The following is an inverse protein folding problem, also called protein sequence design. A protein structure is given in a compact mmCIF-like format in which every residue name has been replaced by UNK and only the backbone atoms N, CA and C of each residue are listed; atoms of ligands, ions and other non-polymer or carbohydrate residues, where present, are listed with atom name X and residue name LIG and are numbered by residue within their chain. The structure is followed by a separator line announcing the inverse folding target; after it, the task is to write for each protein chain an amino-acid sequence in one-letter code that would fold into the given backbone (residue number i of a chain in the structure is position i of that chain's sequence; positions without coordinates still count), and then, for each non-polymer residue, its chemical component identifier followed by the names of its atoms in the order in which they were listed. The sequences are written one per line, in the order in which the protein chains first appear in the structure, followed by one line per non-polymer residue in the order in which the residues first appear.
data_IF_762298819866
#
_entry.id   IF_762298819866
#
_cell.length_a   1.000
_cell.length_b   1.000
_cell.length_c   1.000
_cell.angle_alpha   90.00
_cell.angle_beta   90.00
_cell.angle_gamma   90.00
#
_symmetry.space_group_name_H-M   'P 1'
#
loop_
_entity.id
_entity.type
_entity.pdbx_description
1 polymer ?
#
# COMPACT_ATOMS: atom_id res chain seq x y z
N UNK A 1 59.22 -25.67 -47.43
CA UNK A 1 59.12 -25.74 -45.93
C UNK A 1 58.50 -24.39 -44.88
N UNK A 2 57.18 -24.32 -44.91
CA UNK A 2 56.70 -23.14 -44.09
C UNK A 2 55.77 -23.58 -43.23
N UNK A 3 55.93 -23.60 -41.72
CA UNK A 3 54.65 -24.07 -41.06
C UNK A 3 53.85 -22.73 -40.35
N UNK A 4 52.28 -22.85 -41.14
CA UNK A 4 52.04 -21.63 -40.53
C UNK A 4 51.07 -22.25 -39.06
N UNK A 5 51.55 -21.65 -38.19
CA UNK A 5 51.41 -21.66 -36.82
C UNK A 5 50.46 -20.35 -36.40
N UNK A 6 48.95 -20.68 -36.06
CA UNK A 6 47.84 -20.27 -35.85
C UNK A 6 48.34 -19.63 -34.23
N UNK A 7 48.62 -18.95 -33.58
CA UNK A 7 48.91 -18.31 -32.40
C UNK A 7 46.84 -18.27 -32.04
N UNK A 8 46.02 -19.24 -31.20
CA UNK A 8 45.27 -19.61 -30.59
C UNK A 8 44.86 -18.34 -29.33
N UNK A 9 44.67 -17.56 -29.45
CA UNK A 9 44.49 -16.45 -28.42
C UNK A 9 43.71 -16.79 -27.51
N UNK A 10 43.96 -17.28 -26.12
CA UNK A 10 43.01 -17.75 -24.77
C UNK A 10 42.77 -16.31 -24.25
N UNK A 11 41.49 -16.20 -24.57
CA UNK A 11 40.34 -15.10 -23.84
C UNK A 11 40.31 -15.78 -22.63
N UNK A 12 40.69 -14.45 -21.22
CA UNK A 12 40.29 -14.48 -20.20
C UNK A 12 39.54 -15.43 -19.64
N UNK A 13 39.48 -16.34 -18.41
CA UNK A 13 38.23 -17.28 -18.44
C UNK A 13 37.36 -16.12 -17.63
N UNK A 14 36.18 -15.95 -17.83
CA UNK A 14 34.83 -15.11 -17.59
C UNK A 14 34.31 -15.44 -15.92
N UNK A 15 35.08 -14.45 -15.30
CA UNK A 15 34.59 -14.90 -13.86
C UNK A 15 33.45 -14.34 -13.31
N UNK A 16 32.41 -14.64 -14.00
CA UNK A 16 31.13 -14.61 -13.15
C UNK A 16 30.89 -14.63 -11.87
N UNK A 17 31.36 -13.63 -10.94
CA UNK A 17 30.67 -13.52 -9.61
C UNK A 17 29.52 -13.48 -9.22
N UNK A 18 28.87 -14.49 -8.47
CA UNK A 18 27.37 -15.11 -8.59
C UNK A 18 27.04 -13.99 -7.32
N UNK A 19 25.67 -12.89 -7.80
CA UNK A 19 25.51 -12.30 -6.60
C UNK A 19 25.17 -12.70 -5.23
N UNK A 20 24.78 -13.56 -4.81
CA UNK A 20 24.89 -14.34 -3.86
C UNK A 20 25.98 -14.60 -3.16
N UNK A 21 27.15 -14.56 -3.71
CA UNK A 21 29.13 -14.24 -3.47
C UNK A 21 29.29 -13.23 -3.08
N UNK A 22 28.65 -11.95 -3.33
CA UNK A 22 28.74 -10.70 -2.84
C UNK A 22 29.16 -10.36 -1.13
N UNK A 23 29.87 -9.12 -1.44
CA UNK A 23 30.44 -8.93 0.32
C UNK A 23 29.21 -8.58 0.78
N UNK A 24 28.73 -8.07 2.26
CA UNK A 24 27.91 -8.01 2.86
C UNK A 24 27.74 -6.91 2.95
N UNK A 25 28.63 -6.21 2.99
CA UNK A 25 28.38 -4.32 2.79
C UNK A 25 28.65 -3.41 1.52
N UNK A 26 28.39 -4.83 0.17
CA UNK A 26 27.92 -4.33 -1.19
C UNK A 26 26.42 -4.78 -0.92
N UNK A 27 26.12 -5.77 -0.48
CA UNK A 27 24.60 -6.30 -0.43
C UNK A 27 23.59 -4.96 0.67
N UNK A 28 24.25 -4.41 1.71
CA UNK A 28 23.93 -4.01 2.72
C UNK A 28 23.68 -2.39 1.65
N UNK A 29 24.60 -2.11 0.74
CA UNK A 29 24.81 -0.95 0.18
C UNK A 29 23.34 -0.42 -0.84
N UNK A 30 23.70 -1.90 -1.77
CA UNK A 30 22.31 -2.32 -2.47
C UNK A 30 21.36 -2.09 -2.01
N UNK A 31 20.64 -2.76 -0.84
CA UNK A 31 19.41 -2.90 0.18
C UNK A 31 19.60 -1.28 0.44
N UNK A 32 20.30 -0.28 0.61
CA UNK A 32 19.97 0.97 0.98
C UNK A 32 19.46 1.74 0.29
N UNK A 33 19.26 1.86 -0.95
CA UNK A 33 18.46 2.07 -2.40
C UNK A 33 17.09 1.56 -2.64
N UNK A 34 17.20 0.28 -2.27
CA UNK A 34 15.49 -0.82 -2.89
C UNK A 34 14.47 -0.07 -1.83
N UNK A 35 13.46 0.09 -2.46
CA UNK A 35 12.48 -0.34 -1.56
C UNK A 35 11.64 -1.40 -1.04
N UNK A 36 10.93 -0.93 -0.03
CA UNK A 36 10.49 -2.61 0.78
C UNK A 36 9.99 -3.85 -0.25
N UNK A 37 9.71 -3.47 -1.11
CA UNK A 37 9.08 -4.58 -1.71
C UNK A 37 10.47 -5.17 -2.84
N UNK A 38 10.69 -4.24 -3.37
CA UNK A 38 12.02 -4.54 -4.08
C UNK A 38 13.35 -5.28 -3.36
N UNK A 39 13.51 -5.07 -2.02
CA UNK A 39 13.86 -6.04 -1.31
C UNK A 39 13.77 -7.18 -0.66
N UNK A 40 12.23 -7.69 -0.80
CA UNK A 40 11.43 -8.76 -0.68
C UNK A 40 11.99 -9.45 -2.42
N UNK A 41 11.98 -9.30 -2.98
CA UNK A 41 12.06 -9.90 -4.27
C UNK A 41 13.35 -9.79 -4.57
N UNK A 42 14.42 -9.02 -3.90
CA UNK A 42 16.17 -9.34 -4.11
C UNK A 42 16.52 -10.26 -3.08
N UNK A 43 15.90 -10.36 -2.20
CA UNK A 43 15.82 -11.52 -1.01
C UNK A 43 15.31 -12.79 -1.44
N UNK A 44 14.08 -12.69 -2.16
CA UNK A 44 13.57 -13.80 -2.82
C UNK A 44 14.62 -14.54 -3.77
N UNK A 45 15.24 -13.76 -4.35
CA UNK A 45 16.00 -14.04 -5.86
C UNK A 45 17.38 -15.05 -5.07
N UNK A 46 17.70 -14.55 -4.00
CA UNK A 46 18.73 -15.00 -2.93
C UNK A 46 18.23 -15.87 -2.37
N UNK A 47 17.04 -16.76 -2.62
CA UNK A 47 17.03 -17.88 -1.80
C UNK A 47 17.59 -19.16 -2.47
N UNK A 48 17.97 -20.04 -1.36
CA UNK A 48 18.63 -21.28 -2.01
C UNK A 48 17.45 -22.00 -2.29
N UNK A 49 17.12 -22.18 -3.36
CA UNK A 49 16.22 -23.43 -3.60
C UNK A 49 16.96 -24.96 -3.99
N UNK A 50 16.88 -25.60 -3.45
CA UNK A 50 18.14 -26.75 -3.35
C UNK A 50 17.36 -27.31 -4.61
N UNK A 51 16.12 -27.17 -4.80
CA UNK A 51 15.59 -28.31 -6.07
C UNK A 51 15.69 -27.41 -7.68
N UNK A 52 16.22 -26.04 -7.66
CA UNK A 52 16.28 -25.73 -9.07
C UNK A 52 17.82 -25.93 -9.02
N UNK A 53 18.83 -25.91 -8.14
CA UNK A 53 20.55 -26.78 -8.63
C UNK A 53 20.21 -27.95 -9.03
N UNK A 54 19.21 -28.45 -8.54
CA UNK A 54 19.02 -29.91 -9.10
C UNK A 54 17.75 -30.87 -10.04
N UNK A 55 16.93 -29.69 -10.24
CA UNK A 55 15.81 -29.85 -11.21
C UNK A 55 16.05 -28.90 -12.55
N UNK A 56 17.22 -28.80 -12.86
CA UNK A 56 17.38 -29.35 -14.80
C UNK A 56 17.47 -30.42 -15.13
N UNK A 57 17.25 -31.47 -14.48
CA UNK A 57 16.86 -32.96 -15.00
C UNK A 57 15.29 -33.44 -14.54
N UNK A 58 14.12 -33.37 -15.12
CA UNK A 58 12.91 -34.09 -15.17
C UNK A 58 12.30 -34.41 -13.31
N UNK A 59 11.90 -33.87 -12.85
CA UNK A 59 10.92 -34.53 -12.12
C UNK A 59 9.59 -33.93 -12.08
N UNK A 60 8.34 -34.61 -12.15
CA UNK A 60 6.71 -34.15 -12.02
C UNK A 60 6.48 -34.18 -10.48
N UNK A 61 5.66 -33.02 -10.41
CA UNK A 61 4.87 -32.99 -9.01
C UNK A 61 4.78 -34.01 -8.13
N UNK A 62 4.78 -33.79 -7.00
CA UNK A 62 3.18 -33.36 -6.43
C UNK A 62 4.09 -32.88 -4.20
N UNK A 63 4.91 -33.38 -4.19
CA UNK A 63 4.92 -32.67 -2.85
C UNK A 63 6.35 -32.21 -2.36
N UNK A 64 6.18 -31.19 -2.04
CA UNK A 64 6.72 -29.76 -1.79
C UNK A 64 6.80 -29.66 0.35
N UNK A 65 7.99 -30.76 0.64
CA UNK A 65 7.87 -30.60 2.52
C UNK A 65 8.73 -29.86 2.62
N UNK A 66 9.83 -29.24 2.11
CA UNK A 66 10.80 -28.25 1.98
C UNK A 66 10.55 -26.74 2.35
N UNK A 67 10.30 -27.01 3.77
CA UNK A 67 10.83 -25.49 4.34
C UNK A 67 11.94 -24.39 3.11
N UNK A 68 11.32 -23.80 2.93
CA UNK A 68 12.18 -22.77 1.81
C UNK A 68 13.18 -21.53 3.02
N UNK A 69 13.80 -21.63 3.21
CA UNK A 69 14.72 -21.13 4.24
C UNK A 69 15.59 -19.77 3.26
N UNK A 70 15.71 -18.71 3.83
CA UNK A 70 16.76 -18.13 2.80
C UNK A 70 17.97 -18.82 3.50
N UNK A 71 19.05 -18.02 2.18
CA UNK A 71 20.47 -17.87 2.00
C UNK A 71 20.70 -17.03 3.33
N UNK A 72 22.17 -17.23 3.36
CA UNK A 72 23.16 -16.46 4.46
C UNK A 72 22.90 -15.27 3.79
N UNK A 73 22.85 -15.10 2.68
CA UNK A 73 22.61 -13.15 1.58
C UNK A 73 21.33 -13.26 1.85
N UNK A 74 20.32 -13.92 1.37
CA UNK A 74 18.84 -13.50 1.47
C UNK A 74 18.68 -13.38 3.47
N UNK A 75 19.31 -13.32 3.95
CA UNK A 75 18.93 -13.59 5.43
C UNK A 75 19.80 -11.83 5.62
N UNK A 76 20.62 -11.55 5.38
CA UNK A 76 21.58 -10.06 5.45
C UNK A 76 20.58 -9.03 4.63
N UNK A 77 20.13 -9.49 3.05
CA UNK A 77 19.23 -8.21 3.22
C UNK A 77 17.92 -8.14 3.27
N UNK A 78 17.59 -8.81 3.91
CA UNK A 78 16.09 -9.14 4.99
C UNK A 78 16.50 -8.33 6.08
N UNK A 79 17.73 -8.60 6.94
CA UNK A 79 18.13 -7.96 7.88
C UNK A 79 18.43 -6.58 7.82
N UNK A 80 18.82 -5.72 6.44
CA UNK A 80 19.32 -4.65 6.42
C UNK A 80 18.47 -3.53 6.85
N UNK A 81 19.31 -2.56 6.79
CA UNK A 81 17.81 -1.80 7.51
C UNK A 81 17.95 -0.53 6.08
N UNK A 82 17.00 -0.06 5.24
CA UNK A 82 17.47 1.54 4.54
C UNK A 82 17.72 2.43 4.77
N UNK A 83 18.95 2.93 4.35
CA UNK A 83 19.95 3.47 4.92
C UNK A 83 19.82 5.38 3.92
N UNK A 84 18.14 5.18 3.21
CA UNK A 84 17.81 6.02 2.59
C UNK A 84 17.15 7.25 3.57
N UNK A 85 17.17 8.73 3.27
CA UNK A 85 16.84 10.01 3.78
C UNK A 85 15.57 10.12 3.95
N UNK A 86 14.32 9.27 3.64
CA UNK A 86 13.13 9.08 4.69
C UNK A 86 13.67 8.59 6.01
N UNK A 87 13.76 9.31 7.02
CA UNK A 87 13.85 9.19 8.13
C UNK A 87 12.84 9.44 8.71
N UNK A 88 11.68 8.36 8.83
CA UNK A 88 10.72 8.51 10.21
C UNK A 88 11.93 7.53 11.74
N UNK A 89 11.55 8.47 12.31
CA UNK A 89 12.67 8.68 13.31
C UNK A 89 12.29 7.12 14.57
N UNK A 90 12.21 5.81 13.99
CA UNK A 90 12.38 4.49 14.99
C UNK A 90 13.89 3.62 14.56
N UNK A 91 14.34 3.97 15.51
CA UNK A 91 15.78 3.64 15.51
C UNK A 91 16.16 2.04 15.64
N UNK A 92 14.79 1.14 16.19
CA UNK A 92 15.43 -0.17 16.41
C UNK A 92 14.33 -0.89 15.57
N UNK A 93 14.92 -2.07 14.75
CA UNK A 93 14.40 -3.27 14.13
C UNK A 93 14.48 -3.00 12.54
N UNK A 94 14.64 -3.78 11.65
CA UNK A 94 14.88 -3.76 10.24
C UNK A 94 13.07 -3.91 9.57
N UNK A 95 13.23 -3.78 8.46
CA UNK A 95 12.27 -3.76 7.65
C UNK A 95 10.90 -5.00 8.83
N UNK A 96 9.98 -3.97 9.43
CA UNK A 96 8.57 -4.24 9.62
C UNK A 96 7.67 -4.94 8.94
N UNK A 97 7.87 -6.52 8.50
CA UNK A 97 7.27 -7.32 7.49
C UNK A 97 5.71 -7.46 8.12
N UNK A 98 5.09 -6.61 9.08
CA UNK A 98 3.62 -7.13 9.17
C UNK A 98 2.98 -6.15 7.93
N UNK A 99 3.45 -5.42 7.28
CA UNK A 99 2.66 -4.66 6.14
C UNK A 99 3.19 -4.83 5.04
N UNK A 100 2.83 -5.71 3.92
CA UNK A 100 3.14 -5.85 2.79
C UNK A 100 2.61 -5.68 1.31
N UNK A 101 2.88 -4.61 0.16
CA UNK A 101 2.29 -4.34 -0.34
C UNK A 101 2.98 -4.14 -1.81
N UNK A 102 2.13 -3.95 -2.84
CA UNK A 102 3.32 -3.88 -3.90
C UNK A 102 2.98 -2.78 -4.86
N UNK A 103 2.91 -1.92 -3.88
CA UNK A 103 2.59 -0.35 -4.44
C UNK A 103 3.74 0.61 -4.53
N UNK A 104 5.19 0.34 -4.30
CA UNK A 104 6.09 0.32 -4.26
C UNK A 104 6.92 0.25 -6.16
N UNK A 105 6.09 -0.77 -6.71
CA UNK A 105 6.73 -1.83 -8.03
C UNK A 105 5.84 -0.97 -8.91
N UNK A 106 6.70 -0.35 -9.91
CA UNK A 106 6.18 0.23 -11.68
C UNK A 106 4.58 -1.00 -11.41
N UNK A 107 4.06 -0.49 -12.16
CA UNK A 107 2.35 -1.16 -12.50
C UNK A 107 2.30 -2.13 -13.51
N UNK A 108 3.44 -1.59 -14.50
CA UNK A 108 3.65 -3.08 -15.62
C UNK A 108 4.07 -3.75 -15.18
N UNK A 109 5.11 -3.72 -14.09
CA UNK A 109 5.61 -4.99 -13.65
C UNK A 109 5.01 -5.70 -12.54
N UNK A 110 4.32 -5.26 -11.72
CA UNK A 110 3.41 -5.59 -10.66
C UNK A 110 2.43 -6.66 -11.52
N UNK A 111 1.87 -6.15 -13.09
CA UNK A 111 1.13 -7.21 -13.63
C UNK A 111 1.54 -8.08 -14.35
N UNK A 112 2.88 -8.35 -14.63
CA UNK A 112 3.66 -9.44 -14.99
C UNK A 112 4.14 -10.44 -13.99
N UNK A 113 4.12 -9.99 -12.31
CA UNK A 113 4.01 -10.92 -11.39
C UNK A 113 3.42 -12.07 -11.82
N UNK A 114 4.40 -13.30 -11.34
CA UNK A 114 3.55 -14.61 -11.26
C UNK A 114 3.13 -15.55 -9.99
N UNK A 115 2.31 -16.15 -10.03
CA UNK A 115 2.42 -17.19 -8.26
C UNK A 115 3.26 -17.17 -7.84
N UNK A 116 4.26 -17.87 -8.53
CA UNK A 116 5.88 -18.04 -8.31
C UNK A 116 5.95 -16.88 -7.52
N UNK A 117 6.45 -16.04 -8.34
CA UNK A 117 7.31 -14.96 -7.84
C UNK A 117 6.93 -14.28 -6.53
N UNK A 118 5.27 -14.11 -6.46
CA UNK A 118 4.54 -13.99 -5.32
C UNK A 118 4.54 -14.78 -3.86
N UNK A 119 4.71 -16.53 -4.26
CA UNK A 119 5.05 -17.12 -3.51
C UNK A 119 6.39 -17.26 -2.64
N UNK A 120 7.76 -17.19 -3.38
CA UNK A 120 8.54 -16.44 -2.78
C UNK A 120 8.74 -15.08 -2.11
N UNK A 121 8.39 -14.80 -1.97
CA UNK A 121 8.51 -13.26 -1.97
C UNK A 121 7.73 -13.71 -0.49
N UNK A 122 6.36 -14.13 -0.71
CA UNK A 122 5.69 -14.72 0.69
C UNK A 122 6.69 -15.91 1.57
N UNK A 123 7.15 -16.65 1.32
CA UNK A 123 8.54 -17.01 2.05
C UNK A 123 9.24 -16.82 2.50
N UNK A 124 9.98 -15.59 1.97
CA UNK A 124 11.08 -15.42 2.21
C UNK A 124 10.63 -14.29 3.57
N UNK A 125 9.83 -13.58 3.22
CA UNK A 125 9.56 -12.79 4.33
C UNK A 125 8.91 -13.16 5.58
N UNK A 126 8.73 -14.84 5.55
CA UNK A 126 8.03 -15.61 6.73
C UNK A 126 6.38 -14.88 6.82
N UNK A 127 6.16 -14.72 6.15
CA UNK A 127 4.69 -14.40 5.79
C UNK A 127 3.47 -14.85 6.56
N UNK A 128 3.38 -16.22 7.09
CA UNK A 128 2.63 -16.98 7.35
C UNK A 128 2.69 -16.53 9.23
N UNK A 129 3.73 -15.77 10.11
CA UNK A 129 3.87 -15.49 10.92
C UNK A 129 4.35 -14.18 11.50
N UNK A 130 4.46 -13.26 10.44
CA UNK A 130 5.31 -11.79 10.75
C UNK A 130 4.18 -11.07 9.65
N UNK A 131 3.45 -11.31 9.07
CA UNK A 131 2.25 -10.34 7.97
C UNK A 131 1.04 -10.50 8.53
N UNK A 132 0.95 -9.21 9.23
CA UNK A 132 -0.16 -8.82 9.31
C UNK A 132 -1.04 -8.06 8.26
N UNK A 133 -0.85 -7.28 7.25
CA UNK A 133 -1.51 -6.68 6.44
C UNK A 133 -1.03 -7.14 4.99
N UNK A 134 -1.59 -7.81 4.07
CA UNK A 134 -1.07 -8.17 2.29
C UNK A 134 -1.99 -7.28 1.30
N UNK A 135 -1.37 -6.65 0.79
CA UNK A 135 -2.13 -5.73 -0.67
C UNK A 135 -1.65 -6.09 -2.04
N UNK A 136 -2.92 -6.44 -2.72
CA UNK A 136 -2.34 -7.40 -3.69
C UNK A 136 -2.24 -6.15 -4.96
N UNK A 137 -2.13 -5.00 -4.59
CA UNK A 137 -2.12 -3.67 -5.80
C UNK A 137 -1.48 -3.68 -7.09
N UNK A 138 -2.26 -3.74 -7.86
CA UNK A 138 -1.72 -3.62 -9.48
C UNK A 138 -1.36 -5.65 -9.87
N UNK A 139 -1.32 -6.09 -9.12
CA UNK A 139 -1.12 -7.80 -9.28
C UNK A 139 -2.20 -8.20 -10.28
N UNK A 140 -2.47 -7.76 -11.56
CA UNK A 140 -3.52 -8.34 -12.29
C UNK A 140 -3.16 -10.22 -12.79
N UNK A 141 -1.93 -10.56 -12.61
CA UNK A 141 -1.34 -11.70 -13.33
C UNK A 141 -1.89 -12.78 -12.44
N UNK A 142 -2.28 -12.63 -11.52
CA UNK A 142 -2.23 -13.51 -9.84
C UNK A 142 -3.23 -14.81 -9.91
N UNK A 143 -3.06 -15.38 -10.06
CA UNK A 143 -4.35 -16.68 -10.03
C UNK A 143 -4.56 -17.32 -8.75
N UNK A 144 -3.84 -16.96 -7.48
CA UNK A 144 -4.15 -17.20 -6.17
C UNK A 144 -2.86 -17.86 -5.25
N UNK A 145 -2.53 -19.34 -6.28
CA UNK A 145 -1.89 -20.28 -5.75
C UNK A 145 -1.12 -19.50 -4.60
N UNK A 146 -0.42 -18.09 -5.67
CA UNK A 146 1.12 -17.22 -4.78
C UNK A 146 0.83 -16.92 -3.49
N UNK A 147 -0.63 -17.16 -2.71
CA UNK A 147 -1.02 -17.04 -1.81
C UNK A 147 -0.61 -18.29 -0.54
N UNK A 148 -0.38 -19.61 -1.35
CA UNK A 148 -0.21 -20.98 -0.46
C UNK A 148 0.53 -20.00 0.94
N UNK A 149 1.94 -19.86 0.96
CA UNK A 149 2.37 -19.57 2.22
C UNK A 149 2.13 -19.03 3.58
N UNK A 150 0.65 -18.26 2.84
CA UNK A 150 -0.65 -17.64 4.50
C UNK A 150 -1.71 -18.51 4.62
N UNK A 151 -1.51 -20.17 3.87
CA UNK A 151 -2.57 -20.61 4.55
C UNK A 151 -2.46 -21.46 6.05
N UNK A 152 -2.88 -21.32 6.68
CA UNK A 152 -3.16 -21.65 8.10
C UNK A 152 -2.51 -20.12 9.02
N UNK A 153 -2.09 -19.55 8.44
CA UNK A 153 -2.02 -17.77 9.13
C UNK A 153 -2.58 -17.75 10.30
N UNK A 154 -2.23 -17.29 11.40
CA UNK A 154 -2.50 -16.86 12.61
C UNK A 154 -2.80 -15.47 12.95
N UNK A 155 -1.75 -14.73 12.26
CA UNK A 155 -1.43 -13.50 12.18
C UNK A 155 -1.49 -12.68 11.79
N UNK A 156 -1.84 -12.72 10.51
CA UNK A 156 -2.77 -12.34 9.19
C UNK A 156 -3.97 -11.21 9.67
N UNK A 157 -4.17 -10.26 9.78
CA UNK A 157 -5.51 -9.54 10.23
C UNK A 157 -6.19 -8.79 8.96
N UNK A 158 -5.24 -8.44 7.90
CA UNK A 158 -5.73 -8.12 6.56
C UNK A 158 -5.05 -8.31 5.44
N UNK A 159 -6.54 -8.59 4.38
CA UNK A 159 -5.83 -9.18 3.18
C UNK A 159 -6.84 -8.77 1.86
N UNK A 160 -6.24 -7.78 1.22
CA UNK A 160 -7.00 -7.10 -0.02
C UNK A 160 -6.73 -7.68 -1.04
N UNK A 161 -7.74 -7.98 -1.80
CA UNK A 161 -7.74 -8.84 -3.22
C UNK A 161 -8.52 -8.02 -4.29
N UNK A 162 -8.63 -6.63 -3.70
CA UNK A 162 -8.80 -5.65 -5.08
C UNK A 162 -8.41 -5.25 -6.15
N UNK A 163 -6.82 -5.69 -6.36
CA UNK A 163 -5.64 -5.26 -7.06
C UNK A 163 -5.92 -3.92 -7.63
N UNK A 164 -7.04 -2.92 -6.77
CA UNK A 164 -6.40 -1.47 -7.23
C UNK A 164 -6.00 -0.79 -6.29
N UNK A 165 -5.64 0.73 -6.34
CA UNK A 165 -5.32 1.34 -5.36
C UNK A 165 -6.81 1.80 -4.78
N UNK A 166 -6.54 2.38 -3.15
CA UNK A 166 -7.15 3.12 -2.92
C UNK A 166 -8.06 3.96 -3.80
N UNK A 167 -9.19 4.62 -3.57
CA UNK A 167 -9.83 5.52 -4.45
C UNK A 167 -9.57 5.32 -6.00
N UNK A 168 -9.50 4.07 -6.85
CA UNK A 168 -8.85 3.56 -8.13
C UNK A 168 -10.50 2.83 -8.25
N UNK A 169 -10.81 3.63 -9.50
CA UNK A 169 -12.30 2.58 -9.91
C UNK A 169 -11.80 1.14 -10.16
N UNK A 170 -12.56 -0.03 -9.65
CA UNK A 170 -12.47 -1.17 -9.52
C UNK A 170 -12.52 -1.81 -11.03
N UNK A 171 -12.12 -1.01 -11.69
CA UNK A 171 -12.33 -1.34 -13.41
C UNK A 171 -10.83 -1.78 -13.58
N UNK A 172 -10.25 -3.02 -13.63
CA UNK A 172 -9.08 -3.92 -14.04
C UNK A 172 -9.05 -4.07 -15.13
N UNK A 173 -8.11 -3.18 -15.88
CA UNK A 173 -7.67 -3.97 -17.44
C UNK A 173 -6.22 -4.13 -17.64
N UNK A 174 -6.14 -5.72 -17.99
CA UNK A 174 -6.89 -6.96 -18.35
C UNK A 174 -7.80 -7.49 -17.08
N UNK A 175 -8.87 -8.09 -17.46
CA UNK A 175 -9.50 -8.83 -16.46
C UNK A 175 -8.39 -9.39 -15.42
N UNK A 176 -8.86 -9.39 -14.13
CA UNK A 176 -7.57 -10.69 -13.13
C UNK A 176 -7.88 -11.62 -13.40
N UNK A 177 -6.79 -11.62 -13.20
CA UNK A 177 -6.70 -13.79 -13.15
C UNK A 177 -7.35 -14.99 -12.41
N UNK A 178 -7.33 -13.82 -11.10
CA UNK A 178 -7.57 -14.43 -9.49
C UNK A 178 -8.47 -14.99 -10.04
N UNK A 179 -8.77 -16.60 -9.14
CA UNK A 179 -9.51 -17.40 -9.38
C UNK A 179 -9.99 -17.66 -7.52
N UNK A 180 -11.44 -17.75 -7.91
CA UNK A 180 -12.01 -18.17 -6.37
C UNK A 180 -11.71 -19.18 -6.00
N UNK A 181 -11.60 -20.63 -6.41
CA UNK A 181 -11.14 -21.92 -6.79
C UNK A 181 -9.44 -22.03 -5.89
N UNK A 182 -9.16 -21.35 -6.47
CA UNK A 182 -7.28 -21.04 -5.93
C UNK A 182 -7.39 -20.65 -4.42
N UNK A 183 -8.07 -19.20 -4.34
CA UNK A 183 -8.21 -18.83 -3.00
C UNK A 183 -8.86 -18.73 -1.90
N UNK A 184 -10.04 -19.50 -1.88
CA UNK A 184 -10.93 -20.00 -1.14
C UNK A 184 -10.68 -21.05 -0.32
N UNK A 185 -9.50 -21.92 -0.87
CA UNK A 185 -9.22 -22.78 0.47
C UNK A 185 -8.14 -22.32 1.26
N UNK A 186 -7.71 -20.83 0.78
CA UNK A 186 -6.30 -21.13 1.83
C UNK A 186 -7.10 -19.59 2.50
N UNK A 187 -8.23 -19.54 2.47
CA UNK A 187 -8.68 -18.55 3.04
C UNK A 187 -9.90 -18.88 4.13
N UNK A 188 -10.12 -20.07 3.58
CA UNK A 188 -11.55 -21.29 4.42
C UNK A 188 -9.86 -21.76 5.64
N UNK A 189 -8.66 -22.01 5.13
CA UNK A 189 -7.65 -22.71 6.08
C UNK A 189 -7.46 -21.56 7.33
N UNK A 190 -7.35 -20.64 6.99
CA UNK A 190 -7.00 -18.78 8.13
C UNK A 190 -7.91 -18.92 8.86
N UNK A 191 -9.42 -18.65 8.51
CA UNK A 191 -10.25 -18.27 9.22
C UNK A 191 -10.50 -20.13 10.08
N UNK A 192 -10.49 -21.47 9.43
CA UNK A 192 -10.08 -22.38 10.57
C UNK A 192 -9.44 -22.39 11.19
N UNK A 193 -8.84 -21.99 11.66
CA UNK A 193 -8.02 -21.97 13.01
C UNK A 193 -8.00 -21.12 14.03
N UNK A 194 -7.80 -21.66 15.44
CA UNK A 194 -8.90 -21.24 16.66
C UNK A 194 -8.57 -19.99 17.00
N UNK A 195 -7.35 -19.39 16.83
CA UNK A 195 -6.45 -18.28 16.88
C UNK A 195 -6.29 -17.13 15.85
N UNK A 196 -6.97 -17.52 14.66
CA UNK A 196 -7.04 -16.03 13.37
C UNK A 196 -6.98 -15.05 14.16
N UNK A 197 -5.97 -14.14 13.58
CA UNK A 197 -6.37 -12.43 13.94
C UNK A 197 -7.20 -11.55 12.28
N UNK A 198 -7.58 -12.54 11.50
CA UNK A 198 -8.12 -12.21 10.18
C UNK A 198 -9.57 -11.46 10.66
N UNK A 199 -9.30 -9.74 10.49
CA UNK A 199 -10.46 -9.38 10.47
C UNK A 199 -11.08 -8.38 9.60
N UNK A 200 -10.33 -8.04 8.28
CA UNK A 200 -10.44 -7.54 7.22
C UNK A 200 -10.17 -8.08 6.26
N UNK A 201 -11.15 -8.44 5.18
CA UNK A 201 -11.06 -9.36 3.65
C UNK A 201 -11.70 -8.52 2.69
N UNK A 202 -10.95 -7.60 1.83
CA UNK A 202 -11.48 -7.41 0.38
C UNK A 202 -11.28 -8.34 -0.14
N UNK A 203 -12.69 -8.80 -1.40
CA UNK A 203 -12.34 -9.44 -2.13
C UNK A 203 -12.79 -9.08 -3.42
N UNK A 204 -11.99 -9.50 -4.67
CA UNK A 204 -12.00 -9.05 -6.17
C UNK A 204 -13.63 -8.92 -6.81
N UNK A 205 -13.90 -7.42 -7.16
CA UNK A 205 -15.19 -7.40 -7.63
C UNK A 205 -15.90 -8.44 -8.61
N UNK A 206 -15.22 -9.26 -9.61
CA UNK A 206 -15.50 -9.82 -10.37
C UNK A 206 -16.21 -11.01 -9.80
N UNK A 207 -15.71 -11.46 -8.64
CA UNK A 207 -16.32 -12.40 -7.60
C UNK A 207 -17.65 -12.29 -7.01
N UNK A 208 -18.32 -11.24 -7.30
CA UNK A 208 -19.65 -10.76 -6.81
C UNK A 208 -20.82 -11.05 -8.16
N UNK A 209 -20.24 -11.45 -9.19
CA UNK A 209 -21.11 -11.64 -10.94
C UNK A 209 -20.89 -12.95 -11.05
N UNK A 210 -20.24 -13.38 -10.23
CA UNK A 210 -20.20 -15.40 -10.58
C UNK A 210 -20.85 -15.91 -9.42
N UNK A 211 -22.26 -16.31 -9.47
CA UNK A 211 -22.68 -16.82 -8.23
C UNK A 211 -22.01 -18.49 -7.72
N UNK A 212 -21.09 -18.15 -7.54
CA UNK A 212 -20.33 -19.30 -6.78
C UNK A 212 -20.86 -19.95 -5.18
N UNK A 213 -21.11 -21.00 -5.61
CA UNK A 213 -21.54 -21.71 -4.07
C UNK A 213 -20.57 -21.83 -3.13
N UNK A 214 -19.57 -22.23 -3.17
CA UNK A 214 -18.24 -22.12 -2.62
C UNK A 214 -17.85 -20.77 -2.27
N UNK A 215 -18.10 -19.95 -2.37
CA UNK A 215 -17.72 -18.41 -1.99
C UNK A 215 -19.05 -17.95 -1.19
N UNK A 216 -20.40 -18.23 -1.36
CA UNK A 216 -21.56 -18.25 -0.41
C UNK A 216 -20.97 -19.14 0.74
N UNK A 217 -20.62 -20.46 1.12
CA UNK A 217 -20.47 -20.99 2.17
C UNK A 217 -19.45 -19.94 2.92
N UNK A 218 -18.34 -19.83 1.96
CA UNK A 218 -17.27 -19.16 2.56
C UNK A 218 -17.77 -17.93 2.88
N UNK A 219 -18.31 -17.04 2.39
CA UNK A 219 -18.79 -16.12 3.03
C UNK A 219 -19.66 -16.16 4.53
N UNK A 220 -20.14 -17.07 4.64
CA UNK A 220 -21.44 -17.13 5.68
C UNK A 220 -20.20 -17.89 6.78
N UNK A 221 -19.82 -18.88 6.82
CA UNK A 221 -18.78 -19.18 7.86
C UNK A 221 -17.59 -17.94 7.97
N UNK A 222 -16.74 -17.06 6.96
CA UNK A 222 -16.61 -15.76 7.56
C UNK A 222 -17.20 -15.06 8.76
N UNK A 223 -18.61 -14.61 8.37
CA UNK A 223 -19.93 -14.04 8.98
C UNK A 223 -19.97 -14.13 10.25
N UNK A 224 -19.71 -15.91 10.65
CA UNK A 224 -20.09 -16.50 11.52
C UNK A 224 -18.91 -16.52 12.81
N UNK A 225 -17.66 -16.42 12.24
CA UNK A 225 -16.63 -15.78 12.35
C UNK A 225 -16.15 -14.72 13.00
N UNK A 226 -16.71 -13.46 12.31
CA UNK A 226 -16.64 -12.41 12.94
C UNK A 226 -18.23 -11.62 13.80
N UNK A 227 -18.68 -12.14 13.82
CA UNK A 227 -20.13 -12.17 14.38
C UNK A 227 -19.89 -12.73 16.33
N UNK A 228 -18.72 -13.87 16.14
CA UNK A 228 -18.58 -14.61 17.70
C UNK A 228 -17.17 -13.72 18.03
N UNK A 229 -16.77 -12.53 17.35
CA UNK A 229 -15.66 -11.64 17.73
C UNK A 229 -16.41 -10.60 19.02
N UNK A 230 -17.46 -10.48 18.81
CA UNK A 230 -18.56 -9.72 20.00
C UNK A 230 -17.60 -8.17 19.75
N UNK A 231 -17.69 -7.97 18.79
CA UNK A 231 -17.49 -6.29 18.33
C UNK A 231 -18.35 -5.34 19.44
N UNK A 232 -18.46 -4.83 20.00
CA UNK A 232 -19.18 -3.84 20.67
C UNK A 232 -19.20 -2.10 19.67
N UNK A 233 -20.61 -1.97 19.74
CA UNK A 233 -20.40 -0.44 19.21
C UNK A 233 -19.96 0.68 20.55
N UNK A 234 -19.63 1.09 19.94
CA UNK A 234 -18.73 2.67 20.61
C UNK A 234 -19.27 3.54 21.33
N UNK A 235 -20.93 3.33 21.27
CA UNK A 235 -22.05 3.98 21.55
C UNK A 235 -23.01 3.25 22.53
N UNK A 236 -23.41 2.21 21.89
CA UNK A 236 -24.08 1.29 22.77
C UNK A 236 -23.33 0.99 24.02
N UNK A 237 -22.31 0.25 23.51
CA UNK A 237 -21.88 -0.90 24.18
C UNK A 237 -22.07 -2.47 23.77
N UNK A 238 -23.03 -2.56 22.97
CA UNK A 238 -24.11 -3.25 22.47
C UNK A 238 -23.08 -4.09 21.79
N UNK A 239 -23.21 -5.28 21.06
CA UNK A 239 -22.96 -6.69 20.28
C UNK A 239 -23.37 -5.82 18.68
N UNK A 240 -22.06 -5.56 18.12
CA UNK A 240 -22.31 -5.38 16.57
C UNK A 240 -22.83 -6.32 15.59
N UNK A 241 -23.85 -6.77 14.77
CA UNK A 241 -23.72 -7.78 13.69
C UNK A 241 -23.19 -7.33 12.32
N UNK A 242 -22.56 -8.02 12.02
CA UNK A 242 -22.30 -8.42 10.61
C UNK A 242 -23.69 -8.34 9.74
N UNK A 243 -24.38 -7.64 9.13
CA UNK A 243 -25.51 -8.00 8.33
C UNK A 243 -25.36 -8.03 6.80
N UNK A 244 -25.70 -9.18 6.75
CA UNK A 244 -25.20 -9.62 4.77
C UNK A 244 -26.37 -9.57 4.35
N UNK A 245 -28.08 -9.74 5.08
CA UNK A 245 -28.76 -9.69 4.16
C UNK A 245 -29.27 -8.66 2.86
N UNK A 246 -28.58 -8.68 2.52
CA UNK A 246 -28.41 -7.65 1.03
C UNK A 246 -27.40 -7.89 -0.12
N UNK A 247 -27.96 -9.02 -1.12
CA UNK A 247 -26.61 -9.39 -2.10
C UNK A 247 -25.92 -7.90 -2.13
N UNK A 248 -24.60 -8.01 -1.98
CA UNK A 248 -23.22 -7.12 -2.34
C UNK A 248 -24.05 -6.19 -3.73
N UNK A 249 -24.29 -7.06 -4.77
CA UNK A 249 -24.88 -6.82 -5.62
C UNK A 249 -25.32 -5.15 -5.48
N UNK A 250 -25.90 -4.43 -4.31
CA UNK A 250 -26.51 -3.00 -4.87
C UNK A 250 -25.34 -2.30 -4.27
N UNK A 251 -23.84 -2.20 -3.15
CA UNK A 251 -23.02 -1.46 -2.61
C UNK A 251 -21.96 -1.66 -3.62
N UNK A 252 -21.93 -2.41 -4.55
CA UNK A 252 -20.71 -2.21 -5.44
C UNK A 252 -21.45 -1.28 -6.77
N UNK A 253 -22.00 -1.11 -7.16
CA UNK A 253 -22.31 -0.09 -7.90
C UNK A 253 -22.53 1.61 -7.66
N UNK A 254 -22.83 1.61 -6.54
CA UNK A 254 -22.44 3.21 -5.84
C UNK A 254 -21.01 3.64 -5.66
N UNK A 255 -20.70 4.65 -5.70
CA UNK A 255 -19.42 5.79 -5.81
C UNK A 255 -18.96 5.18 -4.69
N UNK A 256 -19.23 3.95 -3.58
CA UNK A 256 -18.71 4.37 -2.38
C UNK A 256 -17.23 3.32 -1.55
N UNK A 257 -16.07 3.89 -2.54
CA UNK A 257 -15.05 2.39 -2.39
C UNK A 257 -14.28 2.14 -1.93
N UNK A 258 -14.78 2.52 -0.32
CA UNK A 258 -13.50 2.42 0.85
C UNK A 258 -14.52 2.54 2.10
N UNK A 259 -16.18 1.75 2.08
CA UNK A 259 -16.88 1.21 3.03
C UNK A 259 -17.04 -0.43 3.09
N UNK A 260 -15.73 -1.10 3.70
CA UNK A 260 -16.26 -2.64 4.27
C UNK A 260 -17.77 -2.48 4.49
N UNK A 261 -18.19 -4.05 5.13
CA UNK A 261 -19.64 -3.88 5.04
C UNK A 261 -20.19 -3.21 6.37
N UNK A 262 -21.14 -2.59 6.73
CA UNK A 262 -22.05 -1.91 7.75
C UNK A 262 -22.21 -3.24 8.52
N UNK A 263 -21.56 -2.39 10.43
CA UNK A 263 -21.95 -3.29 11.35
C UNK A 263 -22.93 -2.56 11.83
N UNK A 264 -23.82 -2.94 12.03
CA UNK A 264 -25.44 -2.19 12.65
C UNK A 264 -25.08 -2.75 14.20
N UNK A 265 -25.70 -1.87 14.89
CA UNK A 265 -26.10 -2.16 16.42
C UNK A 265 -27.80 -2.36 16.69
N UNK A 266 -27.71 -3.56 17.01
CA UNK A 266 -29.52 -3.91 17.30
C UNK A 266 -30.26 -2.96 18.15
N UNK A 267 -29.21 -1.91 18.96
CA UNK A 267 -30.28 -0.76 19.38
C UNK A 267 -31.06 -0.43 18.83
N UNK A 268 -32.65 -0.28 18.96
CA UNK A 268 -33.12 0.46 18.49
C UNK A 268 -33.31 1.75 18.48
N UNK A 269 -32.60 3.43 18.43
CA UNK A 269 -32.26 4.54 18.23
C UNK A 269 -31.09 4.48 17.88
N UNK A 270 -29.81 3.53 18.40
CA UNK A 270 -28.71 3.79 17.69
C UNK A 270 -28.42 3.42 16.07
N UNK A 271 -28.62 4.76 15.21
CA UNK A 271 -28.87 5.18 14.43
C UNK A 271 -27.18 4.91 13.77
N UNK A 272 -26.37 5.11 14.42
CA UNK A 272 -25.10 4.46 13.60
C UNK A 272 -24.67 3.04 13.02
N UNK A 273 -24.33 3.22 11.56
CA UNK A 273 -24.16 2.35 10.75
C UNK A 273 -22.55 2.94 10.95
N UNK A 274 -21.34 1.90 11.58
CA UNK A 274 -20.34 1.87 11.26
C UNK A 274 -19.64 1.06 9.88
N UNK A 275 -19.06 2.02 9.29
CA UNK A 275 -18.30 1.07 7.96
C UNK A 275 -17.30 0.35 9.19
N UNK A 276 -17.09 -0.88 8.25
CA UNK A 276 -15.58 -1.87 9.55
C UNK A 276 -14.64 -1.36 9.30
N UNK A 277 -14.03 -0.64 8.47
CA UNK A 277 -13.11 0.02 8.17
C UNK A 277 -12.73 0.93 9.34
N UNK A 278 -14.04 1.78 9.59
CA UNK A 278 -13.82 2.82 10.99
C UNK A 278 -14.51 2.37 11.91
N UNK A 279 -14.78 1.58 12.22
CA UNK A 279 -14.95 0.57 13.54
C UNK A 279 -13.64 -0.13 14.15
N UNK A 280 -12.81 -0.68 13.33
CA UNK A 280 -11.81 -1.01 13.36
C UNK A 280 -10.59 -0.19 13.84
N UNK A 281 -10.69 0.72 12.46
CA UNK A 281 -9.22 2.04 12.73
C UNK A 281 -9.68 2.58 14.29
N UNK A 282 -11.46 2.89 14.91
CA UNK A 282 -11.66 3.31 15.80
C UNK A 282 -11.11 2.84 17.11
N UNK A 283 -11.26 1.21 17.08
CA UNK A 283 -10.48 0.22 18.28
C UNK A 283 -8.79 0.33 18.12
N UNK A 284 -8.09 0.67 17.00
CA UNK A 284 -6.79 0.36 16.75
C UNK A 284 -6.11 1.42 17.28
N UNK A 285 -6.98 2.95 16.86
CA UNK A 285 -6.23 4.10 17.14
C UNK A 285 -6.68 4.73 17.84
N UNK A 286 -7.69 4.80 18.58
CA UNK A 286 -8.79 5.73 19.57
C UNK A 286 -8.79 6.91 18.46
N UNK A 287 -9.12 7.57 17.18
CA UNK A 287 -9.36 7.73 16.50
C UNK A 287 -10.80 8.01 16.50
N UNK A 288 -11.52 9.32 16.65
CA UNK A 288 -13.04 9.72 17.08
C UNK A 288 -13.76 9.61 15.32
N UNK A 289 -13.78 8.73 14.50
CA UNK A 289 -14.30 8.22 12.98
C UNK A 289 -15.88 8.53 13.56
N UNK A 290 -16.85 9.67 13.47
CA UNK A 290 -17.80 9.65 13.30
C UNK A 290 -18.43 9.27 12.46
N UNK A 291 -19.29 8.48 11.88
CA UNK A 291 -20.48 8.24 10.89
C UNK A 291 -21.40 9.14 11.63
N UNK A 292 -21.77 10.28 10.54
CA UNK A 292 -22.83 11.04 10.46
C UNK A 292 -24.20 10.80 9.69
N UNK A 293 -25.43 10.74 10.02
CA UNK A 293 -26.75 10.42 9.01
C UNK A 293 -26.84 11.83 8.74
N UNK A 294 -27.34 12.14 7.50
CA UNK A 294 -28.12 14.19 7.34
C UNK A 294 -29.39 13.49 7.60
N UNK A 295 -30.28 14.12 8.39
CA UNK A 295 -31.92 13.72 8.68
C UNK A 295 -32.77 14.58 7.44
N UNK A 296 -32.18 14.85 6.41
CA UNK A 296 -32.93 15.68 5.32
C UNK A 296 -32.42 14.89 3.95
N UNK A 297 -31.57 14.26 3.92
CA UNK A 297 -31.56 13.18 2.87
C UNK A 297 -31.34 11.47 3.45
N UNK A 298 -31.30 11.40 4.34
CA UNK A 298 -30.99 9.66 4.64
C UNK A 298 -29.92 9.24 4.40
N UNK A 299 -28.98 10.14 3.79
CA UNK A 299 -27.26 9.40 3.08
C UNK A 299 -26.58 9.87 4.29
N UNK A 300 -25.71 8.01 4.31
CA UNK A 300 -25.03 7.54 5.52
C UNK A 300 -23.73 7.57 4.71
N UNK A 301 -22.77 8.39 5.24
CA UNK A 301 -21.56 8.31 5.28
C UNK A 301 -20.40 9.11 6.11
N UNK A 302 -19.49 8.17 6.59
CA UNK A 302 -18.36 8.77 7.90
C UNK A 302 -17.66 9.87 7.08
N UNK A 303 -17.79 11.04 8.50
CA UNK A 303 -17.32 12.17 7.81
C UNK A 303 -16.15 12.73 6.58
N UNK A 304 -15.10 11.63 7.11
CA UNK A 304 -14.17 11.62 6.21
C UNK A 304 -14.55 11.26 4.66
N UNK A 305 -15.68 10.57 3.92
CA UNK A 305 -16.29 10.05 2.82
C UNK A 305 -17.08 10.80 2.36
N UNK A 306 -17.82 12.12 3.13
CA UNK A 306 -18.79 13.29 3.02
C UNK A 306 -18.10 14.06 1.86
N UNK A 307 -16.86 14.51 2.65
CA UNK A 307 -15.80 15.35 1.87
C UNK A 307 -15.41 15.15 0.28
N UNK A 308 -14.91 13.75 0.18
CA UNK A 308 -14.35 13.25 -0.66
C UNK A 308 -15.36 13.08 -2.03
N UNK A 309 -16.75 12.18 -1.26
CA UNK A 309 -17.75 12.71 -2.42
C UNK A 309 -18.11 13.57 -3.05
N UNK A 310 -18.35 14.37 -1.85
CA UNK A 310 -18.53 15.94 -2.50
C UNK A 310 -18.18 16.57 -3.47
N UNK A 311 -16.66 16.49 -2.75
CA UNK A 311 -15.54 17.07 -3.98
C UNK A 311 -15.28 16.04 -5.46
N UNK A 312 -15.82 15.01 -5.65
CA UNK A 312 -15.36 14.11 -6.75
C UNK A 312 -16.79 14.62 -7.69
N UNK A 313 -18.37 14.68 -6.73
CA UNK A 313 -19.17 14.80 -7.76
C UNK A 313 -19.02 16.55 -8.02
N UNK A 314 -18.10 17.53 -7.43
CA UNK A 314 -17.93 18.76 -8.29
C UNK A 314 -17.26 19.33 -8.95
N UNK A 315 -16.05 18.07 -9.10
CA UNK A 315 -15.34 18.25 -10.21
C UNK A 315 -15.19 17.28 -11.35
N UNK A 316 -16.56 16.10 -11.46
CA UNK A 316 -16.67 15.28 -12.44
C UNK A 316 -18.15 15.26 -12.61
N UNK A 317 -19.05 16.57 -12.34
CA UNK A 317 -20.38 17.22 -12.88
C UNK A 317 -20.60 17.85 -13.18
N UNK A 318 -20.27 17.91 -14.55
CA UNK A 318 -20.45 19.39 -15.59
C UNK A 318 -21.53 19.13 -16.34
N UNK A 319 -22.81 18.39 -16.06
CA UNK A 319 -23.96 17.75 -17.15
C UNK A 319 -25.29 17.02 -16.62
N UNK A 320 -25.14 16.90 -15.06
CA UNK A 320 -26.42 16.12 -14.40
C UNK A 320 -26.80 17.02 -13.22
N UNK A 321 -28.15 17.52 -13.58
CA UNK A 321 -28.50 18.54 -12.59
C UNK A 321 -29.26 17.37 -11.51
N UNK A 322 -29.22 16.32 -11.42
CA UNK A 322 -30.32 15.22 -10.48
C UNK A 322 -29.01 14.69 -9.49
N UNK A 323 -28.31 15.46 -8.80
CA UNK A 323 -27.28 15.30 -7.33
C UNK A 323 -28.10 14.91 -6.65
N UNK A 324 -27.67 13.43 -5.97
CA UNK A 324 -28.43 12.91 -4.78
C UNK A 324 -27.47 14.10 -3.28
N UNK A 325 -27.13 15.15 -3.69
CA UNK A 325 -27.05 15.57 -1.62
C UNK A 325 -27.49 17.26 -1.65
N UNK A 326 -28.34 17.07 -1.02
CA UNK A 326 -29.27 17.73 0.08
C UNK A 326 -27.99 19.24 0.22
N UNK A 327 -28.46 20.66 0.28
CA UNK A 327 -27.78 21.87 0.50
C UNK A 327 -26.57 21.90 1.74
N UNK A 328 -27.28 20.85 3.22
CA UNK A 328 -26.67 20.67 4.28
C UNK A 328 -25.62 20.09 4.30
N UNK A 329 -25.59 18.97 3.08
CA UNK A 329 -24.53 17.96 2.94
C UNK A 329 -22.86 18.66 2.19
N UNK A 330 -23.66 19.60 1.64
CA UNK A 330 -22.65 20.13 0.56
C UNK A 330 -22.10 21.57 1.28
N UNK A 331 -22.71 21.79 2.30
CA UNK A 331 -22.43 23.24 3.47
C UNK A 331 -21.47 22.48 4.28
N UNK A 332 -21.99 21.59 4.61
CA UNK A 332 -20.92 20.74 5.67
C UNK A 332 -19.19 20.49 4.95
N UNK A 333 -19.64 19.64 3.80
CA UNK A 333 -18.28 19.45 3.16
C UNK A 333 -16.95 20.38 2.83
N UNK A 334 -18.02 21.47 2.49
CA UNK A 334 -17.43 22.87 2.13
C UNK A 334 -16.73 23.44 3.65
N UNK A 335 -17.48 23.22 4.26
CA UNK A 335 -17.12 23.60 5.99
C UNK A 335 -15.60 23.09 6.38
N UNK A 336 -15.61 21.44 6.40
CA UNK A 336 -14.51 20.24 6.34
C UNK A 336 -13.61 20.32 5.19
N UNK A 337 -13.79 20.86 3.87
CA UNK A 337 -12.75 21.68 3.10
C UNK A 337 -11.75 23.15 3.24
N UNK A 338 -12.52 24.07 3.69
CA UNK A 338 -11.98 25.48 3.96
C UNK A 338 -11.28 24.82 5.80
N UNK A 339 -11.45 24.22 6.17
CA UNK A 339 -11.37 23.70 7.63
C UNK A 339 -9.36 22.82 7.26
N UNK A 340 -9.75 21.80 6.67
CA UNK A 340 -8.42 21.47 5.82
C UNK A 340 -7.26 21.97 4.82
N UNK A 341 -8.12 22.99 4.16
CA UNK A 341 -6.68 24.09 3.44
C UNK A 341 -6.12 24.92 4.24
N UNK A 342 -6.89 25.41 5.97
CA UNK A 342 -6.56 26.22 6.68
C UNK A 342 -5.20 25.48 7.11
N UNK A 343 -5.07 24.23 7.35
CA UNK A 343 -4.33 23.38 8.31
C UNK A 343 -3.32 23.06 7.52
N UNK A 344 -3.25 22.79 6.06
CA UNK A 344 -2.44 22.28 5.46
C UNK A 344 -1.84 23.58 4.76
N UNK A 345 -2.04 25.08 4.73
CA UNK A 345 -1.71 26.19 4.62
C UNK A 345 -0.47 26.31 5.73
N UNK A 346 -1.07 26.05 6.82
CA UNK A 346 -0.30 26.12 7.94
C UNK A 346 1.02 25.55 8.31
N UNK A 347 0.69 24.35 7.68
CA UNK A 347 1.95 22.93 7.77
C UNK A 347 2.89 23.60 6.42
N UNK A 348 2.51 23.91 5.50
CA UNK A 348 3.49 24.51 4.22
C UNK A 348 4.34 25.71 5.01
N UNK A 349 3.49 26.17 5.58
CA UNK A 349 4.27 27.50 6.08
C UNK A 349 5.14 27.07 7.08
N UNK A 350 4.99 25.92 7.88
CA UNK A 350 5.62 25.47 8.82
C UNK A 350 6.99 24.76 8.11
N UNK A 351 6.89 24.09 7.12
CA UNK A 351 7.94 23.13 6.75
C UNK A 351 8.79 24.87 5.80
N UNK A 352 8.26 25.91 5.09
CA UNK A 352 9.19 26.66 4.63
C UNK A 352 10.32 27.32 5.74
N UNK A 353 9.59 27.48 6.77
CA UNK A 353 10.04 27.98 7.76
C UNK A 353 11.04 26.88 8.79
N UNK A 354 11.14 26.11 8.90
CA UNK A 354 12.05 24.91 9.03
C UNK A 354 13.14 24.82 7.99
N UNK A 355 12.99 25.32 6.70
CA UNK A 355 13.82 25.10 5.54
C UNK A 355 14.98 26.69 5.53
N UNK A 356 13.90 27.76 5.88
CA UNK A 356 14.87 28.77 6.06
C UNK A 356 16.29 28.43 7.19
N UNK A 357 15.04 27.99 8.07
CA UNK A 357 16.25 27.71 9.37
C UNK A 357 17.61 27.08 9.11
N UNK A 358 17.71 25.82 8.08
CA UNK A 358 18.16 25.05 7.75
C UNK A 358 19.21 25.68 6.83
N UNK A 359 18.55 26.50 6.18
CA UNK A 359 19.62 27.14 4.85
C UNK A 359 20.30 28.32 5.63
N UNK A 360 20.12 28.94 6.96
CA UNK A 360 20.75 30.03 7.45
C UNK A 360 21.90 29.59 7.80
N UNK A 361 21.10 28.00 9.04
CA UNK A 361 22.28 26.78 9.63
C UNK A 361 23.56 26.62 8.93
N UNK A 362 23.48 26.19 7.60
CA UNK A 362 24.27 26.23 6.29
C UNK A 362 24.93 27.31 5.86
N UNK A 363 23.90 28.00 5.94
CA UNK A 363 25.16 29.48 5.21
C UNK A 363 26.18 29.91 6.03
N UNK A 364 25.68 30.14 7.89
CA UNK A 364 26.93 30.10 8.79
C UNK A 364 28.14 29.22 9.19
N UNK A 365 27.56 27.87 9.07
CA UNK A 365 28.69 26.71 8.83
C UNK A 365 29.65 27.34 7.43
N UNK A 366 28.99 27.66 6.41
CA UNK A 366 29.95 27.82 5.20
C UNK A 366 30.38 29.18 5.32
N UNK A 367 29.88 29.77 6.17
CA UNK A 367 30.92 31.56 6.45
C UNK A 367 31.88 31.63 7.30
N UNK A 368 31.73 30.15 8.34
CA UNK A 368 32.62 29.73 9.87
C UNK A 368 34.25 28.77 9.33
N UNK A 369 33.58 28.05 8.10
CA UNK A 369 34.68 27.13 7.45
C UNK A 369 35.54 27.92 6.38
N UNK A 370 35.36 28.89 5.85
CA UNK A 370 35.74 29.68 4.60
C UNK A 370 36.55 31.00 5.01
N UNK A 371 36.28 31.11 6.43
CA UNK A 371 37.43 32.42 7.04
C UNK A 371 37.05 33.80 5.87
N UNK A 372 36.24 33.69 5.04
CA UNK A 372 36.15 35.03 3.97
C UNK A 372 35.52 36.11 3.83
N UNK A 373 35.77 37.17 3.99
CA UNK A 373 35.00 38.43 4.30
C UNK A 373 34.30 38.45 2.92
N UNK A 374 34.49 37.86 1.66
CA UNK A 374 33.88 37.62 0.44
C UNK A 374 32.82 36.81 -0.27
N UNK A 375 32.69 36.38 0.92
CA UNK A 375 31.42 35.07 0.54
C UNK A 375 30.19 36.22 1.05
N UNK A 376 30.29 36.91 1.82
CA UNK A 376 29.14 38.56 1.90
C UNK A 376 28.09 38.86 1.19
N UNK A 377 29.40 39.23 0.03
CA UNK A 377 29.06 39.97 -0.72
C UNK A 377 28.54 39.11 -2.17
N UNK A 378 28.79 37.91 -2.74
CA UNK A 378 28.56 36.90 -3.24
C UNK A 378 27.05 36.70 -2.96
N UNK A 379 26.12 36.78 -1.27
CA UNK A 379 25.20 36.20 -0.61
C UNK A 379 24.22 37.19 -1.09
N UNK A 380 24.56 38.45 -0.86
CA UNK A 380 23.94 39.41 -1.28
C UNK A 380 23.29 39.93 -2.76
N UNK A 381 24.36 39.42 -3.38
CA UNK A 381 24.08 39.40 -5.30
C UNK A 381 23.07 38.47 -4.97
N UNK A 382 23.35 37.48 -5.07
CA UNK A 382 22.10 36.22 -5.38
C UNK A 382 21.00 36.29 -4.75
N UNK A 383 20.44 37.39 -3.22
CA UNK A 383 19.51 37.23 -2.68
C UNK A 383 18.96 38.48 -3.40
N UNK A 384 19.82 39.12 -4.37
CA UNK A 384 18.95 40.29 -5.05
C UNK A 384 18.28 39.63 -6.49
N UNK A 385 18.90 38.36 -7.00
CA UNK A 385 18.65 37.62 -8.00
C UNK A 385 17.93 36.82 -7.85
N UNK A 386 17.34 36.30 -6.77
CA UNK A 386 16.10 35.56 -6.43
C UNK A 386 15.02 36.82 -6.27
N UNK A 387 15.31 37.71 -5.61
CA UNK A 387 14.37 38.79 -5.64
C UNK A 387 13.57 39.73 -6.69
N UNK A 388 14.30 39.82 -7.84
CA UNK A 388 14.32 40.04 -9.23
C UNK A 388 12.95 38.88 -9.78
N UNK A 389 13.75 37.62 -9.50
CA UNK A 389 12.81 36.60 -10.24
C UNK A 389 11.74 36.23 -9.51
N UNK A 390 11.45 37.03 -8.25
CA UNK A 390 10.03 36.88 -8.03
C UNK A 390 9.45 37.68 -8.45
N UNK A 391 9.73 39.12 -8.72
CA UNK A 391 8.98 40.06 -9.13
C UNK A 391 8.95 39.77 -10.66
N UNK A 392 10.00 39.47 -11.39
CA UNK A 392 9.86 38.61 -12.52
C UNK A 392 8.46 38.24 -13.10
N UNK A 393 8.10 37.13 -12.41
CA UNK A 393 7.21 36.00 -12.46
C UNK A 393 5.59 36.72 -11.66
N UNK A 394 5.83 37.56 -11.07
CA UNK A 394 4.77 38.29 -10.27
C UNK A 394 4.31 39.69 -11.80
N UNK A 395 5.17 39.71 -12.32
CA UNK A 395 5.24 40.92 -13.32
C UNK A 395 4.17 40.06 -14.69
N UNK A 396 4.91 39.03 -14.99
CA UNK A 396 4.53 37.74 -16.11
C UNK A 396 3.60 37.46 -15.84
N UNK A 397 2.53 37.20 -14.65
CA UNK A 397 1.49 36.86 -14.45
C UNK A 397 0.43 38.22 -14.29
N UNK A 398 0.49 39.37 -14.18
CA UNK A 398 -0.13 40.05 -13.96
C UNK A 398 -0.15 40.80 -15.90
N UNK A 399 0.94 40.38 -16.57
CA UNK A 399 0.52 40.39 -18.19
C UNK A 399 0.15 38.76 -19.32
N UNK A 400 0.06 37.98 -18.59
CA UNK A 400 -0.41 36.83 -18.99
C UNK A 400 0.99 36.50 -19.58
N UNK A 401 2.03 36.42 -19.44
CA UNK A 401 3.02 36.22 -20.37
C UNK A 401 3.35 34.65 -19.30
N UNK A 402 3.67 33.63 -20.64
CA UNK A 402 4.34 32.11 -19.85
C UNK A 402 5.48 32.38 -19.60
N UNK A 403 6.51 32.58 -18.69
CA UNK A 403 7.78 32.70 -19.09
C UNK A 403 8.91 31.51 -18.96
N UNK A 404 7.78 29.74 -19.01
CA UNK A 404 8.34 28.70 -19.52
C UNK A 404 9.12 28.57 -20.55
N UNK A 405 10.35 29.38 -20.80
CA UNK A 405 11.38 28.93 -22.05
C UNK A 405 12.84 28.63 -21.08
#
# INVERSE_FOLDING_TARGET
MASNGTTKRRQPADVSIGVGELPEVVLSSIVGHLTKTEVAFFAASLMDCPAITAQKKRTKKKDWPVMMTPSVAGEIVLACKPTGRFRNNSMDAGYDWQHFDFFGIEKSLAARLSDGDVKEVLLCIDAANKLKKLKLIHCVGIIGSGLEPLRGSTVIEQIDLSLVRSNQRPLVRPEPAISTEAILPILDSIIGTERHALKHLQLPKKWFGEQSPQLELFLAKYNRVLNGRELACTLCTELLFVHFDQPLFWLLQGNLYDCAPSLWCKVPGCARQNCVDCAISALIENEDSTVQSCVDCESISCGHHLVKDVALWVTESHDDPEGNFCSNCIDRAVGVLQHQNKNIRSDIRRQVEKIREQVRIHQETVAEEFHCSDFSELLEDNTMLIGRRAHLNDTAKLYGVDLRG
#
